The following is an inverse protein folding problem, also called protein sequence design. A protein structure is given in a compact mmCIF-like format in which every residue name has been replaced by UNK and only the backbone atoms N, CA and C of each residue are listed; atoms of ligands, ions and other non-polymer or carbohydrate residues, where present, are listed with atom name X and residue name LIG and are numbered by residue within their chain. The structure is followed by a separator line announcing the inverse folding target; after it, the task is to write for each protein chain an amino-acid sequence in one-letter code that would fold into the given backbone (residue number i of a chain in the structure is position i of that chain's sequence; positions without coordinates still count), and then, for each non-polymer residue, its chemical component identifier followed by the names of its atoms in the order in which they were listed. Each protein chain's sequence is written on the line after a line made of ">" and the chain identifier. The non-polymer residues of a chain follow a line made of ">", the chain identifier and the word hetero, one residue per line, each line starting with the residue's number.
data_IF_173775605293
#
_entry.id   IF_173775605293
#
_cell.length_a   1.000
_cell.length_b   1.000
_cell.length_c   1.000
_cell.angle_alpha   90.00
_cell.angle_beta   90.00
_cell.angle_gamma   90.00
#
_symmetry.space_group_name_H-M   'P 1'
#
loop_
_entity.id
_entity.type
_entity.pdbx_description
1 polymer ?
#
# COMPACT_ATOMS: atom_id res chain seq x y z
N UNK A 1 29.10 41.87 -7.93
CA UNK A 1 29.90 42.84 -9.16
C UNK A 1 30.01 42.37 -10.15
N UNK A 2 28.77 42.70 -11.18
CA UNK A 2 28.65 42.86 -12.14
C UNK A 2 29.24 43.80 -13.31
N UNK A 3 30.74 43.53 -13.83
CA UNK A 3 31.25 45.07 -14.23
C UNK A 3 30.44 45.79 -14.93
N UNK A 4 30.30 47.01 -14.80
CA UNK A 4 29.41 48.27 -15.17
C UNK A 4 29.21 48.54 -16.87
N UNK A 5 30.48 47.58 -17.80
CA UNK A 5 29.84 47.78 -19.27
C UNK A 5 28.97 46.68 -19.63
N UNK A 6 28.62 45.83 -18.45
CA UNK A 6 27.34 44.78 -18.91
C UNK A 6 26.26 45.52 -19.05
N UNK A 7 25.61 46.37 -17.99
CA UNK A 7 24.71 46.67 -17.22
C UNK A 7 24.09 48.27 -18.63
N UNK A 8 24.67 48.45 -19.98
CA UNK A 8 24.25 49.09 -20.80
C UNK A 8 24.70 48.93 -22.26
N UNK A 9 24.92 47.79 -22.34
CA UNK A 9 24.70 47.13 -24.09
C UNK A 9 23.10 47.43 -24.09
N UNK A 10 22.86 48.62 -24.95
CA UNK A 10 21.58 48.75 -25.75
C UNK A 10 21.89 47.56 -27.02
N UNK A 11 21.09 46.43 -26.89
CA UNK A 11 20.97 46.07 -27.96
C UNK A 11 20.15 46.46 -28.97
N UNK A 12 20.12 46.22 -29.95
CA UNK A 12 19.91 46.43 -31.22
C UNK A 12 18.23 46.24 -31.56
N UNK A 13 16.79 47.16 -31.30
CA UNK A 13 15.48 46.36 -31.50
C UNK A 13 15.68 45.52 -32.81
N UNK A 14 15.98 46.45 -34.19
CA UNK A 14 16.13 45.33 -35.19
C UNK A 14 17.30 43.71 -34.68
N UNK A 15 17.96 43.94 -34.64
CA UNK A 15 18.45 42.43 -33.80
C UNK A 15 17.95 42.20 -32.84
N UNK A 16 16.95 42.70 -31.62
CA UNK A 16 16.13 41.22 -31.33
C UNK A 16 14.86 40.98 -32.13
N UNK A 17 14.37 41.61 -32.71
CA UNK A 17 12.73 41.69 -33.28
C UNK A 17 13.30 40.97 -34.51
N UNK A 18 14.44 41.08 -35.41
CA UNK A 18 14.56 39.93 -36.43
C UNK A 18 15.23 39.29 -36.70
N UNK A 19 16.56 38.67 -35.24
CA UNK A 19 16.94 37.51 -35.38
C UNK A 19 16.89 37.06 -33.74
N UNK A 20 16.84 37.55 -32.89
CA UNK A 20 17.22 37.09 -31.65
C UNK A 20 15.81 36.56 -31.32
N UNK A 21 14.43 37.21 -31.64
CA UNK A 21 13.39 36.49 -31.61
C UNK A 21 12.67 35.67 -32.16
N UNK A 22 12.69 35.47 -33.65
CA UNK A 22 12.47 34.25 -34.39
C UNK A 22 14.03 32.85 -33.89
N UNK A 23 14.87 32.94 -33.73
CA UNK A 23 15.63 32.18 -33.11
C UNK A 23 15.27 31.51 -31.64
N UNK A 24 14.85 32.38 -30.91
CA UNK A 24 14.06 31.74 -29.85
C UNK A 24 13.00 31.07 -30.09
N UNK A 25 12.05 31.73 -31.06
CA UNK A 25 11.00 31.01 -31.52
C UNK A 25 10.97 29.66 -32.14
N UNK A 26 11.99 29.48 -33.07
CA UNK A 26 12.42 28.26 -34.09
C UNK A 26 12.71 27.30 -32.16
N UNK A 27 13.78 27.92 -31.68
CA UNK A 27 14.34 26.77 -30.71
C UNK A 27 13.34 26.51 -29.62
N UNK A 28 12.61 27.24 -29.27
CA UNK A 28 11.15 26.71 -28.46
C UNK A 28 10.32 25.91 -29.35
N UNK A 29 10.04 25.99 -30.87
CA UNK A 29 9.04 24.90 -31.28
C UNK A 29 10.11 23.89 -31.13
N UNK A 30 11.36 23.75 -31.59
CA UNK A 30 12.19 22.53 -31.19
C UNK A 30 12.22 21.90 -30.01
N UNK A 31 12.21 22.35 -28.89
CA UNK A 31 12.17 22.17 -27.72
C UNK A 31 10.72 21.17 -27.64
N UNK A 32 9.76 22.07 -28.00
CA UNK A 32 8.55 21.66 -27.52
C UNK A 32 8.38 20.33 -28.82
N UNK A 33 8.47 20.38 -29.70
CA UNK A 33 8.32 18.89 -30.87
C UNK A 33 9.72 17.68 -30.46
N UNK A 34 10.67 18.18 -30.02
CA UNK A 34 11.82 17.39 -29.45
C UNK A 34 11.50 16.74 -27.94
N UNK A 35 10.84 17.20 -26.91
CA UNK A 35 10.98 16.89 -25.46
C UNK A 35 9.50 16.61 -25.57
N UNK A 36 8.29 17.72 -25.90
CA UNK A 36 7.06 17.60 -25.40
C UNK A 36 6.13 16.59 -26.33
N UNK A 37 6.05 16.53 -27.47
CA UNK A 37 5.62 15.66 -28.02
C UNK A 37 5.89 13.92 -28.39
N UNK A 38 6.61 13.63 -27.81
CA UNK A 38 6.67 12.48 -27.11
C UNK A 38 6.13 11.71 -25.76
N UNK A 39 6.44 12.55 -25.15
CA UNK A 39 5.24 12.51 -23.88
C UNK A 39 3.94 12.64 -24.34
N UNK A 40 3.58 13.41 -25.06
CA UNK A 40 2.13 14.15 -25.33
C UNK A 40 1.28 12.53 -25.89
N UNK A 41 1.94 12.00 -27.19
CA UNK A 41 1.64 10.55 -27.55
C UNK A 41 1.73 9.42 -26.61
N UNK A 42 2.59 9.42 -25.56
CA UNK A 42 2.59 8.09 -24.72
C UNK A 42 1.84 8.52 -23.98
N UNK A 43 1.36 9.40 -23.66
CA UNK A 43 0.47 9.54 -22.41
C UNK A 43 -1.02 9.47 -23.21
N UNK A 44 -1.34 9.38 -24.08
CA UNK A 44 -2.24 9.35 -25.41
C UNK A 44 -2.32 7.53 -25.42
N UNK A 45 -1.44 7.36 -25.51
CA UNK A 45 -1.18 5.35 -26.08
C UNK A 45 -1.27 5.11 -24.16
N UNK A 46 -0.78 5.44 -23.38
CA UNK A 46 -0.71 4.89 -22.16
C UNK A 46 -2.89 4.78 -21.68
N UNK A 47 -3.69 5.87 -22.12
CA UNK A 47 -4.89 6.22 -22.01
C UNK A 47 -5.73 5.56 -22.80
N UNK A 48 -5.16 5.22 -24.35
CA UNK A 48 -5.70 4.10 -25.05
C UNK A 48 -5.80 2.41 -24.30
N UNK A 49 -4.73 2.56 -23.69
CA UNK A 49 -4.41 1.16 -23.17
C UNK A 49 -5.53 1.39 -21.62
N UNK A 50 -5.32 2.38 -20.84
CA UNK A 50 -6.55 2.20 -19.85
C UNK A 50 -7.87 1.83 -19.98
N UNK A 51 -8.16 2.36 -21.89
CA UNK A 51 -9.88 2.17 -21.93
C UNK A 51 -9.78 0.81 -23.11
N UNK A 52 -8.79 0.08 -23.04
CA UNK A 52 -8.66 -0.97 -24.12
C UNK A 52 -9.31 -2.24 -23.37
N UNK A 53 -10.55 -2.93 -23.43
CA UNK A 53 -10.96 -4.00 -22.31
C UNK A 53 -10.48 -5.58 -22.74
N UNK A 54 -10.12 -5.62 -24.40
CA UNK A 54 -9.25 -6.53 -24.60
C UNK A 54 -7.93 -6.75 -24.04
N UNK A 55 -7.09 -7.24 -23.66
CA UNK A 55 -5.77 -7.14 -22.53
C UNK A 55 -5.02 -7.55 -23.37
N UNK A 56 -4.88 -7.47 -25.07
CA UNK A 56 -4.15 -7.83 -26.46
C UNK A 56 -3.90 -6.20 -26.82
N UNK A 57 -5.04 -5.65 -26.88
CA UNK A 57 -4.66 -4.43 -27.27
C UNK A 57 -4.29 -3.66 -26.27
N UNK A 58 -4.65 -3.89 -24.76
CA UNK A 58 -4.37 -3.12 -23.79
C UNK A 58 -2.66 -3.12 -23.66
N UNK A 59 -1.80 -4.29 -24.14
CA UNK A 59 -0.46 -4.35 -23.71
C UNK A 59 0.03 -3.87 -25.19
N UNK A 60 -0.32 -3.87 -26.66
CA UNK A 60 0.45 -3.23 -27.71
C UNK A 60 -0.14 -1.45 -27.63
N UNK A 61 -0.89 -1.01 -26.38
CA UNK A 61 -0.99 0.63 -26.71
C UNK A 61 -0.01 0.74 -25.22
N UNK A 62 0.73 -0.33 -24.27
CA UNK A 62 1.61 0.11 -23.62
C UNK A 62 3.09 0.04 -24.05
N UNK A 63 3.20 -0.91 -25.19
CA UNK A 63 4.44 -1.29 -25.99
C UNK A 63 4.61 0.33 -27.08
N UNK A 64 3.39 0.43 -27.31
CA UNK A 64 3.48 2.18 -28.31
C UNK A 64 3.83 2.91 -27.40
N UNK A 65 3.32 3.19 -26.26
CA UNK A 65 3.93 4.29 -24.90
C UNK A 65 5.00 4.21 -25.13
N UNK A 66 6.02 3.28 -24.60
CA UNK A 66 7.67 3.18 -24.47
C UNK A 66 7.94 3.40 -25.49
N UNK A 67 7.68 2.74 -26.60
CA UNK A 67 8.51 3.04 -27.98
C UNK A 67 8.09 4.87 -28.21
N UNK A 68 7.04 5.55 -27.63
CA UNK A 68 7.71 6.72 -27.89
C UNK A 68 8.99 7.19 -27.31
N UNK A 69 9.72 6.54 -26.84
CA UNK A 69 11.06 7.14 -26.05
C UNK A 69 11.11 8.50 -25.24
N UNK A 70 9.92 8.77 -24.76
CA UNK A 70 9.67 10.07 -23.58
C UNK A 70 10.37 10.11 -22.73
N UNK A 71 10.25 11.33 -22.35
CA UNK A 71 10.73 11.04 -20.32
C UNK A 71 10.34 10.21 -19.58
N UNK A 72 9.01 10.08 -19.57
CA UNK A 72 7.67 9.04 -18.54
C UNK A 72 8.17 7.68 -18.79
N UNK A 73 9.08 7.41 -19.21
CA UNK A 73 9.47 5.73 -19.26
C UNK A 73 9.36 5.21 -18.06
N UNK A 74 9.73 5.27 -16.60
CA UNK A 74 9.48 5.27 -15.56
C UNK A 74 8.15 4.85 -15.25
N UNK A 75 7.02 6.62 -15.58
CA UNK A 75 5.95 6.07 -15.16
C UNK A 75 5.31 5.38 -16.30
N UNK A 76 5.39 4.92 -17.23
CA UNK A 76 5.03 3.79 -18.02
C UNK A 76 5.19 2.63 -18.01
N UNK A 77 6.13 2.12 -17.49
CA UNK A 77 6.68 1.14 -16.86
C UNK A 77 6.09 0.63 -15.45
N UNK A 78 6.01 1.57 -14.64
CA UNK A 78 5.38 1.56 -13.39
C UNK A 78 4.02 1.42 -14.15
N UNK A 79 3.28 1.78 -14.67
CA UNK A 79 1.45 1.44 -15.14
C UNK A 79 1.55 0.27 -15.69
N UNK A 80 2.28 -0.13 -16.34
CA UNK A 80 2.24 -1.41 -17.31
C UNK A 80 2.53 -2.65 -15.66
N UNK A 81 3.81 -2.34 -15.44
CA UNK A 81 3.71 -3.24 -13.72
C UNK A 81 2.64 -3.53 -13.18
N UNK A 82 1.73 -2.36 -12.81
CA UNK A 82 0.44 -2.58 -12.14
C UNK A 82 -0.70 -3.28 -13.02
N UNK A 83 -1.09 -3.47 -14.35
CA UNK A 83 -1.72 -3.92 -15.48
C UNK A 83 -0.98 -5.02 -15.38
N UNK A 84 0.26 -5.57 -15.29
CA UNK A 84 0.64 -6.78 -15.22
C UNK A 84 0.44 -7.88 -14.08
N UNK A 85 0.48 -7.15 -13.10
CA UNK A 85 -0.25 -7.57 -11.49
C UNK A 85 -1.71 -7.83 -11.79
N UNK A 86 -2.07 -7.13 -12.41
CA UNK A 86 -3.92 -7.42 -12.07
C UNK A 86 -4.57 -8.70 -13.35
N UNK A 87 -3.43 -8.48 -14.76
CA UNK A 87 -3.55 -9.31 -15.65
C UNK A 87 -3.22 -11.11 -15.26
N UNK A 88 -2.20 -10.97 -14.29
CA UNK A 88 -1.41 -11.93 -13.26
C UNK A 88 -2.44 -12.94 -12.93
N UNK A 89 -4.00 -12.24 -11.89
CA UNK A 89 -4.17 -12.94 -10.72
C UNK A 89 -5.55 -12.88 -11.36
N UNK A 90 -5.82 -12.68 -13.27
CA UNK A 90 -7.24 -12.78 -13.34
C UNK A 90 -6.90 -14.21 -13.97
N UNK A 91 -7.85 -15.40 -13.98
CA UNK A 91 -7.66 -16.66 -14.71
C UNK A 91 -8.24 -16.61 -15.84
N UNK A 92 -9.46 -15.74 -16.18
CA UNK A 92 -10.22 -15.71 -17.44
C UNK A 92 -9.08 -15.59 -18.48
N UNK A 93 -7.79 -14.99 -18.26
CA UNK A 93 -7.25 -14.15 -19.68
C UNK A 93 -6.48 -15.43 -20.02
N UNK A 94 -5.91 -15.70 -21.26
CA UNK A 94 -5.23 -16.72 -21.59
C UNK A 94 -4.01 -16.45 -21.20
N UNK A 95 -3.01 -17.57 -20.73
CA UNK A 95 -1.80 -17.91 -20.14
C UNK A 95 -1.03 -17.19 -20.88
N UNK A 96 -0.84 -17.29 -22.71
CA UNK A 96 -0.10 -16.94 -23.30
C UNK A 96 0.11 -15.65 -23.35
N UNK A 97 -1.00 -14.55 -23.23
CA UNK A 97 -1.30 -13.39 -22.85
C UNK A 97 -0.47 -12.65 -21.52
N UNK A 98 -0.94 -13.33 -20.46
CA UNK A 98 0.00 -13.49 -19.51
C UNK A 98 1.38 -13.40 -19.32
N UNK A 99 1.86 -14.58 -19.82
CA UNK A 99 3.20 -14.38 -20.49
C UNK A 99 4.07 -12.94 -21.11
N UNK A 100 3.18 -13.00 -21.63
CA UNK A 100 3.70 -11.77 -22.95
C UNK A 100 3.88 -10.42 -22.01
N UNK A 101 2.84 -9.88 -21.36
CA UNK A 101 2.48 -9.27 -20.33
C UNK A 101 3.62 -8.78 -18.68
N UNK A 102 4.24 -10.53 -18.43
CA UNK A 102 5.14 -10.37 -17.99
C UNK A 102 6.45 -10.28 -18.42
N UNK A 103 6.70 -10.93 -19.34
CA UNK A 103 7.84 -10.64 -19.96
C UNK A 103 8.27 -9.41 -20.26
N UNK A 104 7.46 -8.46 -21.02
CA UNK A 104 7.03 -6.98 -21.47
C UNK A 104 7.58 -6.22 -20.38
N UNK A 105 6.93 -6.57 -19.38
CA UNK A 105 7.17 -6.19 -17.95
C UNK A 105 8.92 -5.69 -17.20
N UNK A 106 8.99 -6.97 -17.32
CA UNK A 106 10.36 -7.24 -17.09
C UNK A 106 11.57 -6.74 -17.55
N UNK A 107 11.49 -7.09 -18.67
CA UNK A 107 12.50 -5.89 -19.77
C UNK A 107 12.31 -4.71 -19.42
N UNK A 108 11.11 -4.00 -19.22
CA UNK A 108 11.03 -2.51 -19.19
C UNK A 108 11.42 -2.23 -17.81
N UNK A 109 11.50 -3.32 -16.48
CA UNK A 109 12.17 -3.25 -15.42
C UNK A 109 13.61 -2.70 -15.41
N UNK A 110 14.01 -3.94 -15.83
CA UNK A 110 15.36 -4.39 -15.70
C UNK A 110 16.16 -3.25 -16.69
N UNK A 111 15.46 -2.51 -17.92
CA UNK A 111 15.42 -1.28 -18.57
C UNK A 111 15.98 -0.26 -17.29
N UNK A 112 14.80 0.25 -16.66
CA UNK A 112 14.87 0.99 -15.28
C UNK A 112 16.25 1.08 -14.79
N UNK A 113 16.15 -0.42 -13.85
CA UNK A 113 17.43 -0.53 -13.29
C UNK A 113 18.57 -0.24 -13.55
N UNK A 114 19.12 -0.38 -14.97
CA UNK A 114 20.08 0.18 -15.99
C UNK A 114 20.18 1.42 -16.26
N UNK A 115 19.02 2.13 -16.20
CA UNK A 115 19.07 3.65 -16.34
C UNK A 115 19.53 4.39 -15.28
N UNK A 116 18.87 3.85 -14.24
CA UNK A 116 19.25 4.77 -13.02
C UNK A 116 20.13 3.50 -11.68
N UNK A 117 20.96 3.68 -12.14
CA UNK A 117 21.71 2.16 -11.08
C UNK A 117 21.96 2.98 -9.59
N UNK A 118 21.65 2.27 -8.62
CA UNK A 118 22.00 2.52 -7.16
C UNK A 118 20.85 3.10 -6.39
N UNK A 119 19.66 3.61 -7.72
CA UNK A 119 18.12 3.95 -7.34
C UNK A 119 17.52 3.45 -6.39
N UNK A 120 18.02 3.22 -4.90
CA UNK A 120 16.64 1.98 -3.70
C UNK A 120 15.78 2.18 -4.47
N UNK A 121 14.86 3.44 -4.62
CA UNK A 121 13.42 3.18 -4.94
C UNK A 121 13.03 2.56 -6.11
N UNK A 122 14.10 2.54 -7.16
CA UNK A 122 13.57 1.48 -8.37
C UNK A 122 13.60 -0.17 -8.11
N UNK A 123 14.51 -0.50 -7.30
CA UNK A 123 15.14 -1.75 -6.37
C UNK A 123 13.34 -2.18 -5.47
N UNK A 124 13.09 -0.93 -4.81
CA UNK A 124 11.93 -1.02 -4.49
C UNK A 124 10.71 -1.37 -4.88
N UNK A 125 10.95 -0.85 -5.47
CA UNK A 125 9.79 -1.23 -6.78
C UNK A 125 9.69 -2.11 -7.84
N UNK A 126 10.80 -2.45 -8.35
CA UNK A 126 11.01 -3.76 -8.99
C UNK A 126 10.89 -5.59 -7.83
N UNK A 127 11.37 -5.02 -6.89
CA UNK A 127 11.51 -6.00 -5.94
C UNK A 127 9.71 -5.93 -5.27
N UNK A 128 8.79 -5.29 -5.14
CA UNK A 128 7.54 -5.20 -4.96
C UNK A 128 6.83 -5.75 -6.09
N UNK A 129 6.73 -5.43 -7.46
CA UNK A 129 6.66 -6.28 -8.50
C UNK A 129 6.88 -7.79 -8.14
N UNK A 130 8.04 -8.11 -8.24
CA UNK A 130 8.16 -9.29 -7.74
C UNK A 130 7.24 -10.45 -6.91
N UNK A 131 7.49 -10.00 -5.33
CA UNK A 131 6.59 -9.94 -4.62
C UNK A 131 4.92 -10.36 -4.96
N UNK A 132 4.46 -9.11 -6.00
CA UNK A 132 3.24 -9.38 -6.38
C UNK A 132 2.60 -9.86 -7.24
N UNK A 133 4.42 -10.71 -7.71
CA UNK A 133 3.87 -11.93 -9.19
C UNK A 133 4.18 -13.20 -8.42
N UNK A 134 4.77 -13.27 -7.00
CA UNK A 134 5.33 -14.44 -6.47
C UNK A 134 6.43 -15.06 -6.77
N UNK A 135 7.41 -13.74 -7.08
CA UNK A 135 8.56 -14.86 -7.67
C UNK A 135 9.36 -14.15 -6.47
N UNK A 136 9.30 -14.73 -5.68
CA UNK A 136 9.77 -14.23 -4.11
C UNK A 136 11.40 -13.98 -3.79
N UNK A 137 11.73 -14.94 -4.94
CA UNK A 137 13.62 -14.90 -4.38
C UNK A 137 14.29 -14.14 -4.58
N UNK A 138 13.80 -13.60 -6.64
CA UNK A 138 13.95 -12.01 -7.25
C UNK A 138 13.63 -11.18 -6.43
N UNK A 139 12.29 -10.61 -5.42
CA UNK A 139 12.06 -10.07 -4.74
C UNK A 139 12.56 -9.72 -3.74
N UNK A 140 13.48 -10.90 -3.02
CA UNK A 140 14.37 -10.78 -2.13
C UNK A 140 15.89 -10.07 -2.71
N UNK A 141 15.82 -10.46 -3.39
CA UNK A 141 17.54 -9.76 -4.22
C UNK A 141 17.35 -8.76 -4.50
N UNK A 142 16.20 -8.26 -4.73
CA UNK A 142 15.92 -6.78 -5.20
C UNK A 142 15.66 -5.58 -3.60
N UNK A 143 15.24 -6.07 -2.87
CA UNK A 143 15.06 -5.42 -1.71
C UNK A 143 16.41 -5.13 -0.74
N UNK A 144 17.73 -6.92 -1.18
CA UNK A 144 18.31 -5.95 -0.49
C UNK A 144 19.33 -5.26 -1.06
N UNK A 145 18.98 -4.98 -2.90
CA UNK A 145 19.92 -4.03 -3.16
C UNK A 145 19.61 -2.56 -2.78
N UNK A 146 17.85 -2.67 -2.32
CA UNK A 146 17.39 -1.51 -2.17
C UNK A 146 18.15 -1.36 -0.30
N UNK A 147 18.46 -2.20 0.44
CA UNK A 147 19.11 -1.95 1.10
C UNK A 147 19.93 -1.49 1.56
N UNK A 148 21.01 -2.11 0.22
CA UNK A 148 22.41 -1.56 -0.14
C UNK A 148 22.61 -0.29 -0.20
N UNK A 149 21.75 0.20 -1.17
CA UNK A 149 21.36 1.81 -1.58
C UNK A 149 20.97 3.13 -0.48
N UNK A 150 20.12 2.13 0.77
CA UNK A 150 19.78 2.86 1.51
C UNK A 150 19.71 2.39 3.04
N UNK A 151 20.60 1.68 3.64
CA UNK A 151 20.68 0.75 4.80
C UNK A 151 19.69 1.35 6.18
N UNK A 152 19.42 2.61 6.56
CA UNK A 152 18.57 2.72 7.61
C UNK A 152 17.48 2.93 7.29
N UNK A 153 16.80 2.64 5.73
CA UNK A 153 15.46 2.92 5.68
C UNK A 153 14.33 2.40 5.97
N UNK A 154 14.09 2.92 7.06
CA UNK A 154 13.03 1.45 7.75
C UNK A 154 11.67 1.11 6.86
N UNK A 155 11.25 1.75 6.10
CA UNK A 155 10.70 0.95 5.05
C UNK A 155 10.62 -0.24 3.70
N UNK A 156 12.13 -0.02 3.67
CA UNK A 156 13.09 -0.84 3.15
C UNK A 156 12.97 -2.25 3.30
N UNK A 157 13.72 -1.99 4.97
CA UNK A 157 13.14 -3.59 5.84
C UNK A 157 11.99 -4.07 6.10
N UNK A 158 11.27 -2.86 6.35
CA UNK A 158 9.79 -3.56 6.62
C UNK A 158 9.46 -4.48 4.78
N UNK A 159 9.79 -3.76 4.14
CA UNK A 159 9.09 -4.39 2.77
C UNK A 159 10.02 -5.97 2.74
N UNK A 160 11.53 -5.80 3.32
CA UNK A 160 12.09 -7.11 3.30
C UNK A 160 11.36 -8.38 4.35
N UNK A 161 11.25 -7.63 4.88
CA UNK A 161 9.83 -8.30 6.63
C UNK A 161 8.92 -8.69 5.57
N UNK A 162 8.06 -8.19 4.64
CA UNK A 162 7.00 -8.92 3.87
C UNK A 162 7.50 -9.67 3.23
N UNK A 163 8.72 -9.71 2.51
CA UNK A 163 9.12 -10.81 1.57
C UNK A 163 9.34 -12.47 2.04
N UNK A 164 9.58 -11.86 3.64
CA UNK A 164 10.38 -13.05 3.94
C UNK A 164 8.30 -13.55 4.91
N UNK A 165 7.43 -13.39 5.21
CA UNK A 165 6.54 -13.41 5.31
C UNK A 165 5.87 -14.44 4.20
N UNK A 166 5.85 -13.71 3.18
CA UNK A 166 5.23 -14.41 1.92
C UNK A 166 5.94 -15.30 1.59
N UNK A 167 7.46 -15.46 1.76
CA UNK A 167 8.12 -16.66 1.52
C UNK A 167 8.04 -17.92 2.82
N UNK A 168 7.08 -17.70 4.01
CA UNK A 168 6.97 -18.40 4.99
C UNK A 168 8.14 -18.29 5.93
N UNK A 169 9.46 -17.34 6.03
CA UNK A 169 10.09 -17.13 6.96
C UNK A 169 9.67 -16.04 8.16
N UNK A 170 9.08 -16.43 8.69
CA UNK A 170 8.55 -15.66 10.04
C UNK A 170 9.69 -15.11 10.86
N UNK A 171 10.32 -16.02 11.15
CA UNK A 171 11.39 -15.55 12.16
C UNK A 171 12.29 -14.73 11.54
N UNK A 172 12.73 -14.82 10.48
CA UNK A 172 13.63 -13.53 9.10
C UNK A 172 11.98 -12.31 9.30
N UNK A 173 11.23 -12.54 9.31
CA UNK A 173 10.58 -11.59 8.93
C UNK A 173 10.51 -10.44 10.51
N UNK A 174 10.19 -11.03 11.51
CA UNK A 174 10.19 -10.45 12.58
C UNK A 174 11.42 -9.78 13.00
N UNK A 175 12.93 -10.38 12.40
CA UNK A 175 13.92 -9.95 12.75
C UNK A 175 14.08 -8.58 11.88
N UNK A 176 13.61 -8.61 10.56
CA UNK A 176 13.46 -7.09 10.03
C UNK A 176 12.48 -6.30 10.70
N UNK A 177 11.33 -6.86 11.14
CA UNK A 177 10.37 -5.59 11.79
C UNK A 177 10.54 -5.11 12.67
N UNK A 178 11.21 -5.85 13.61
CA UNK A 178 12.00 -5.67 14.93
C UNK A 178 12.99 -4.20 14.65
N UNK A 179 14.14 -4.29 13.68
CA UNK A 179 15.01 -3.60 13.20
C UNK A 179 14.51 -3.04 13.00
N UNK A 180 13.42 -2.54 11.84
CA UNK A 180 12.81 -1.58 11.39
C UNK A 180 12.28 -0.77 12.62
N UNK A 181 11.65 -1.42 13.58
CA UNK A 181 11.39 -0.64 14.47
C UNK A 181 12.22 0.12 16.16
N UNK A 182 13.15 -0.69 15.75
CA UNK A 182 14.20 -0.35 16.80
C UNK A 182 15.15 0.98 16.36
N UNK A 183 15.33 1.43 15.55
CA UNK A 183 15.74 2.22 14.15
C UNK A 183 15.06 3.64 15.05
N UNK A 184 13.93 3.75 14.91
CA UNK A 184 12.81 4.67 15.85
C UNK A 184 11.38 3.88 16.60
N UNK A 185 11.69 4.24 17.56
CA UNK A 185 10.56 3.18 18.39
C UNK A 185 9.13 4.27 18.30
N UNK A 186 9.36 5.53 18.11
CA UNK A 186 8.55 6.35 17.82
C UNK A 186 7.34 6.08 16.41
N UNK A 187 8.00 5.27 15.56
CA UNK A 187 7.21 4.64 14.11
C UNK A 187 6.16 4.27 14.40
N UNK A 188 4.99 4.27 14.62
CA UNK A 188 3.81 3.29 15.38
C UNK A 188 3.88 2.61 14.12
N UNK A 189 4.04 2.51 13.15
CA UNK A 189 3.95 1.49 11.45
C UNK A 189 4.70 0.30 11.84
N UNK A 190 5.88 0.93 11.86
CA UNK A 190 7.37 -0.40 12.49
C UNK A 190 6.87 -0.99 13.61
N UNK A 191 6.53 -0.16 14.67
CA UNK A 191 5.76 -1.29 15.89
C UNK A 191 4.84 -2.26 16.12
N UNK A 192 3.89 -1.61 15.14
CA UNK A 192 2.87 -2.79 14.40
C UNK A 192 3.29 -3.94 13.79
N UNK A 193 3.91 -3.62 12.46
CA UNK A 193 4.68 -4.74 11.58
C UNK A 193 4.98 -5.23 12.19
N UNK A 194 6.05 -4.97 13.61
CA UNK A 194 6.45 -6.06 14.70
C UNK A 194 5.39 -7.33 15.44
N UNK A 195 4.62 -6.26 15.86
CA UNK A 195 3.42 -6.71 16.70
C UNK A 195 2.82 -7.71 15.99
N UNK A 196 2.69 -7.70 15.06
CA UNK A 196 1.50 -8.30 13.91
C UNK A 196 2.62 -9.74 13.51
N UNK A 197 3.74 -9.38 13.44
CA UNK A 197 5.06 -10.71 13.11
C UNK A 197 5.35 -11.30 14.15
N UNK A 198 5.46 -10.69 15.39
CA UNK A 198 5.78 -11.42 16.47
C UNK A 198 4.24 -12.59 17.18
N UNK A 199 3.07 -12.02 16.45
CA UNK A 199 1.73 -13.09 16.49
C UNK A 199 1.55 -14.04 16.10
N UNK A 200 2.57 -13.81 14.40
CA UNK A 200 2.72 -15.27 13.86
C UNK A 200 3.60 -16.11 13.81
N UNK A 201 4.34 -15.97 15.03
CA UNK A 201 5.44 -16.99 15.32
C UNK A 201 4.83 -17.20 16.69
N UNK A 202 3.59 -17.00 17.04
CA UNK A 202 3.11 -17.49 18.29
C UNK A 202 4.15 -16.74 20.05
N UNK A 203 4.71 -16.00 19.52
CA UNK A 203 5.28 -14.45 20.57
C UNK A 203 4.15 -14.02 21.19
N UNK A 204 3.04 -14.35 21.47
CA UNK A 204 2.02 -13.32 21.69
C UNK A 204 2.14 -12.29 23.25
N UNK A 205 2.68 -12.55 23.80
CA UNK A 205 2.97 -12.01 25.24
C UNK A 205 3.94 -10.75 24.97
N UNK A 206 4.81 -10.53 23.97
CA UNK A 206 5.93 -9.60 23.46
C UNK A 206 5.03 -9.12 22.74
N UNK A 207 4.14 -9.51 21.74
CA UNK A 207 3.34 -8.70 20.78
C UNK A 207 2.12 -7.79 21.61
N UNK A 208 1.71 -8.17 22.62
CA UNK A 208 0.45 -7.61 23.37
C UNK A 208 0.78 -6.83 24.09
N UNK A 209 2.31 -6.31 24.27
CA UNK A 209 3.46 -5.69 25.23
C UNK A 209 3.35 -4.31 24.21
N UNK A 210 4.12 -4.51 22.79
CA UNK A 210 3.90 -3.44 22.20
C UNK A 210 2.85 -2.80 21.61
N UNK A 211 1.62 -3.28 22.24
CA UNK A 211 0.59 -2.08 22.32
C UNK A 211 0.27 -1.51 23.79
N UNK A 212 1.17 -0.68 24.19
CA UNK A 212 1.51 -0.06 25.67
C UNK A 212 2.33 0.74 25.19
N UNK A 213 1.99 1.93 25.47
CA UNK A 213 3.34 3.30 25.75
C UNK A 213 3.76 3.72 26.83
N UNK A 214 4.85 3.83 27.08
CA UNK A 214 5.75 4.06 28.32
C UNK A 214 5.55 5.86 28.60
N UNK A 215 5.24 6.15 27.66
CA UNK A 215 4.55 7.49 27.50
C UNK A 215 3.34 8.83 27.91
N UNK A 216 3.03 9.46 27.45
CA UNK A 216 1.50 9.89 27.99
C UNK A 216 0.51 9.43 27.70
N UNK A 217 -0.76 9.99 27.46
CA UNK A 217 -2.19 9.45 27.13
C UNK A 217 -2.36 9.48 25.99
N UNK A 218 -1.67 10.61 25.05
CA UNK A 218 -1.80 11.12 23.88
C UNK A 218 -0.90 10.02 22.84
N UNK A 219 -0.21 9.74 23.25
CA UNK A 219 0.54 8.51 22.40
C UNK A 219 0.02 7.47 22.67
N UNK A 220 -0.53 6.76 23.92
CA UNK A 220 -1.46 5.83 23.84
C UNK A 220 -2.12 5.73 23.16
N UNK A 221 -3.35 6.91 22.56
CA UNK A 221 -4.46 7.09 21.51
C UNK A 221 -3.88 6.91 20.69
N UNK A 222 -2.98 7.31 20.04
CA UNK A 222 -1.91 7.49 18.58
C UNK A 222 -1.56 6.02 18.44
N UNK A 223 -1.16 5.22 19.10
CA UNK A 223 -0.93 3.98 19.22
C UNK A 223 -1.98 2.88 18.81
N UNK A 224 -2.85 3.01 20.22
CA UNK A 224 -4.16 2.21 19.72
C UNK A 224 -4.71 2.94 18.40
N UNK A 225 -4.73 4.13 17.83
CA UNK A 225 -5.93 4.23 16.93
C UNK A 225 -5.06 3.85 15.49
N UNK A 226 -2.95 3.50 15.26
CA UNK A 226 -2.68 3.05 14.56
C UNK A 226 -2.83 0.82 14.40
N UNK A 227 -3.07 0.47 15.74
CA UNK A 227 -3.21 -0.63 15.62
C UNK A 227 -4.16 -0.94 15.45
N UNK A 228 -5.81 -0.42 15.87
CA UNK A 228 -7.41 -0.48 15.07
C UNK A 228 -7.15 -0.02 13.96
N UNK A 229 -6.57 0.42 13.26
CA UNK A 229 -6.15 0.76 11.85
C UNK A 229 -5.87 -0.50 10.71
N UNK A 230 -5.21 -1.66 11.42
CA UNK A 230 -4.20 -2.65 10.91
C UNK A 230 -4.94 -3.91 10.75
N UNK A 231 -5.56 -3.92 9.56
CA UNK A 231 -6.11 -5.12 9.30
C UNK A 231 -4.98 -6.01 9.50
N UNK A 232 -3.75 -6.26 9.18
CA UNK A 232 -2.46 -7.01 8.95
C UNK A 232 -2.33 -7.42 10.25
N UNK A 233 -2.40 -6.59 11.55
CA UNK A 233 -1.97 -6.82 12.71
C UNK A 233 -3.08 -7.54 13.43
N UNK A 234 -4.97 -6.80 13.27
CA UNK A 234 -6.05 -7.95 13.71
C UNK A 234 -5.95 -8.96 13.16
N UNK A 235 -5.60 -9.58 11.79
CA UNK A 235 -5.52 -11.01 11.50
C UNK A 235 -4.56 -11.49 12.10
N UNK A 236 -2.99 -11.51 11.53
CA UNK A 236 -2.40 -11.88 12.51
C UNK A 236 -2.63 -12.34 14.18
N UNK A 237 -3.06 -11.22 15.05
CA UNK A 237 -3.81 -11.75 16.33
C UNK A 237 -5.00 -12.78 16.70
N UNK A 238 -5.52 -12.59 15.32
CA UNK A 238 -6.94 -13.47 15.52
C UNK A 238 -6.58 -14.90 15.19
N UNK A 239 -5.17 -15.18 13.99
CA UNK A 239 -5.20 -16.26 13.95
C UNK A 239 -4.26 -16.81 14.64
N UNK A 240 -3.66 -16.28 15.88
CA UNK A 240 -2.91 -16.19 17.00
C UNK A 240 -3.93 -16.40 18.23
N UNK A 241 -5.38 -16.33 18.28
CA UNK A 241 -6.24 -16.64 19.12
C UNK A 241 -6.18 -16.01 20.34
N UNK A 242 -6.00 -14.60 19.39
CA UNK A 242 -5.59 -13.42 20.89
C UNK A 242 -6.68 -12.78 20.98
N UNK A 243 -7.85 -13.13 21.00
CA UNK A 243 -9.12 -12.64 20.92
C UNK A 243 -9.61 -11.52 22.13
N UNK A 244 -8.63 -11.39 23.36
CA UNK A 244 -8.96 -10.11 23.87
C UNK A 244 -8.10 -9.49 23.32
N UNK A 245 -6.91 -9.07 22.92
CA UNK A 245 -6.04 -8.02 21.98
C UNK A 245 -6.83 -7.55 21.40
N UNK A 246 -7.58 -8.43 20.10
CA UNK A 246 -8.56 -8.08 19.10
C UNK A 246 -9.80 -7.37 19.74
N UNK A 247 -10.24 -8.10 20.71
CA UNK A 247 -11.68 -7.43 21.23
C UNK A 247 -11.41 -6.21 21.90
N UNK A 248 -10.48 -5.57 22.78
CA UNK A 248 -9.76 -4.43 23.04
C UNK A 248 -9.42 -3.56 21.69
N UNK A 249 -9.03 -3.88 20.51
CA UNK A 249 -9.05 -2.61 19.19
C UNK A 249 -10.45 -2.43 18.97
N UNK A 250 -12.01 -3.83 18.74
CA UNK A 250 -12.56 -3.33 18.59
C UNK A 250 -13.46 -2.64 19.21
N UNK A 251 -13.29 -2.47 20.34
CA UNK A 251 -13.80 -1.59 21.89
C UNK A 251 -13.46 -0.40 21.59
N UNK A 252 -11.60 0.01 21.46
CA UNK A 252 -11.46 1.25 20.98
C UNK A 252 -11.78 1.47 19.74
N UNK A 253 -12.55 0.77 18.30
CA UNK A 253 -12.59 1.60 17.38
C UNK A 253 -14.51 2.06 17.65
N UNK A 254 -15.40 1.05 18.62
CA UNK A 254 -16.85 1.72 18.92
C UNK A 254 -16.91 2.69 19.71
N UNK A 255 -15.57 3.27 20.43
CA UNK A 255 -15.36 3.91 21.63
C UNK A 255 -14.90 5.55 20.88
N UNK A 256 -14.05 5.17 19.52
CA UNK A 256 -13.77 6.41 18.72
C UNK A 256 -14.87 7.30 18.18
N UNK A 257 -15.15 8.69 18.46
CA UNK A 257 -15.68 9.95 18.02
C UNK A 257 -15.97 9.50 16.23
N UNK A 258 -17.19 9.71 15.98
CA UNK A 258 -17.23 9.78 14.08
C UNK A 258 -16.88 11.34 14.20
N UNK A 259 -16.45 12.12 14.54
CA UNK A 259 -16.19 13.51 14.62
C UNK A 259 -14.46 12.86 13.85
N UNK A 260 -13.72 12.50 13.78
CA UNK A 260 -12.78 11.70 13.74
C UNK A 260 -12.43 11.95 12.37
N UNK A 261 -13.68 11.49 11.49
CA UNK A 261 -14.03 11.18 10.12
C UNK A 261 -13.78 9.52 9.89
N UNK A 262 -13.66 8.96 10.77
CA UNK A 262 -13.31 7.27 10.70
C UNK A 262 -14.69 6.90 11.68
N UNK A 263 -15.88 6.32 10.28
CA UNK A 263 -16.93 5.44 10.76
C UNK A 263 -17.22 4.35 11.29
N UNK A 264 -16.60 4.17 12.15
CA UNK A 264 -16.47 2.45 12.51
C UNK A 264 -17.58 2.09 13.84
N UNK A 265 -18.04 3.29 14.41
CA UNK A 265 -19.18 2.89 15.42
C UNK A 265 -20.65 2.87 14.32
N UNK A 266 -20.24 3.85 12.98
CA UNK A 266 -21.44 3.33 11.59
C UNK A 266 -21.31 1.97 10.98
N UNK A 267 -20.10 1.03 10.89
CA UNK A 267 -20.04 -0.26 10.50
C UNK A 267 -20.50 -0.89 11.32
N UNK A 268 -21.61 -1.74 11.05
CA UNK A 268 -22.04 -3.02 11.56
C UNK A 268 -21.25 -4.24 11.69
N UNK A 269 -20.19 -4.35 11.03
CA UNK A 269 -18.92 -5.43 10.67
C UNK A 269 -18.24 -5.04 12.44
N UNK A 270 -17.98 -3.55 12.66
CA UNK A 270 -17.29 -3.90 14.11
C UNK A 270 -18.00 -3.72 14.97
N UNK A 271 -19.35 -3.90 15.13
CA UNK A 271 -20.06 -4.80 16.57
C UNK A 271 -20.30 -5.85 16.12
N UNK A 272 -20.91 -6.53 15.19
CA UNK A 272 -21.02 -7.88 14.84
C UNK A 272 -19.27 -8.41 15.22
N UNK A 273 -18.29 -8.41 15.08
CA UNK A 273 -16.74 -8.89 15.50
C UNK A 273 -16.53 -8.97 16.77
N UNK A 274 -16.94 -7.35 17.25
CA UNK A 274 -16.57 -7.57 18.47
C UNK A 274 -17.67 -8.14 19.70
N UNK A 275 -18.90 -8.55 19.49
CA UNK A 275 -19.95 -9.04 19.87
C UNK A 275 -19.47 -11.15 19.82
N UNK A 276 -18.77 -11.40 18.57
CA UNK A 276 -18.37 -13.11 18.21
C UNK A 276 -17.29 -12.57 18.92
N UNK A 277 -16.00 -11.98 19.12
CA UNK A 277 -14.68 -12.01 19.80
C UNK A 277 -15.06 -12.50 21.54
N UNK A 278 -16.60 -11.59 22.02
CA UNK A 278 -16.82 -11.96 23.12
C UNK A 278 -17.28 -13.23 23.73
N UNK A 279 -18.35 -13.41 22.86
CA UNK A 279 -18.63 -14.94 22.26
C UNK A 279 -17.78 -15.71 22.80
N UNK A 280 -16.76 -16.11 21.71
CA UNK A 280 -15.48 -16.68 21.65
C UNK A 280 -14.52 -16.91 22.94
N UNK A 281 -14.88 -16.18 24.09
CA UNK A 281 -14.03 -16.05 25.43
C UNK A 281 -15.19 -16.40 26.27
N UNK A 282 -16.52 -17.35 26.09
CA UNK A 282 -17.63 -17.14 26.46
C UNK A 282 -17.68 -16.15 27.43
N UNK A 283 -18.24 -14.93 27.23
CA UNK A 283 -18.37 -13.99 27.84
C UNK A 283 -19.81 -13.32 27.29
N UNK A 284 -20.46 -14.19 26.98
CA UNK A 284 -21.92 -14.33 26.29
C UNK A 284 -23.20 -13.25 26.14
N UNK A 285 -22.88 -12.77 27.95
CA UNK A 285 -23.62 -11.48 28.32
C UNK A 285 -23.03 -9.94 27.46
N UNK A 286 -21.82 -9.87 27.63
CA UNK A 286 -21.38 -9.07 26.82
C UNK A 286 -21.42 -8.89 25.22
N UNK A 287 -21.61 -10.07 24.92
CA UNK A 287 -21.61 -10.38 23.68
C UNK A 287 -22.92 -10.10 22.94
N UNK A 288 -24.43 -9.94 23.92
CA UNK A 288 -25.52 -10.43 23.99
C UNK A 288 -25.65 -8.34 24.14
N UNK A 289 -25.20 -7.52 24.78
CA UNK A 289 -25.06 -6.20 25.42
C UNK A 289 -24.40 -5.26 23.91
N UNK A 290 -23.52 -5.86 23.48
CA UNK A 290 -23.38 -5.12 22.68
C UNK A 290 -23.95 -5.31 21.08
N UNK A 291 -24.80 -6.10 20.97
CA UNK A 291 -25.85 -6.65 19.98
C UNK A 291 -26.62 -5.47 20.38
N UNK A 292 -27.69 -5.89 21.48
CA UNK A 292 -28.28 -5.25 21.52
C UNK A 292 -27.85 -3.85 21.34
N UNK A 293 -27.00 -3.08 21.96
CA UNK A 293 -25.88 -1.47 21.63
C UNK A 293 -26.29 -1.03 20.19
N UNK A 294 -26.20 -2.36 19.42
CA UNK A 294 -25.77 -1.48 18.11
C UNK A 294 -27.25 -1.73 17.27
N UNK A 295 -28.18 -2.62 17.67
CA UNK A 295 -29.53 -2.95 17.55
C UNK A 295 -29.98 -1.44 17.32
N UNK A 296 -30.01 -0.60 19.20
CA UNK A 296 -30.45 1.13 18.88
C UNK A 296 -29.49 2.07 18.17
N UNK A 297 -28.37 1.85 18.01
CA UNK A 297 -27.49 2.94 17.23
C UNK A 297 -27.66 2.78 15.47
N UNK A 298 -27.86 0.77 15.23
CA UNK A 298 -28.28 0.83 13.61
C UNK A 298 -29.27 0.78 13.45
N UNK A 299 -30.58 0.56 12.85
CA UNK A 299 -31.80 0.31 12.78
C UNK A 299 -31.90 -0.77 11.71
N UNK A 300 -30.79 -0.31 10.32
CA UNK A 300 -30.92 -1.38 9.49
C UNK A 300 -30.12 -2.44 9.88
N UNK A 301 -29.51 -2.62 10.62
CA UNK A 301 -28.87 -3.91 11.31
C UNK A 301 -29.50 -4.48 12.30
N UNK A 302 -30.60 -3.79 13.11
CA UNK A 302 -30.74 -4.59 14.14
C UNK A 302 -31.44 -5.92 14.02
N UNK A 303 -32.52 -6.34 12.71
CA UNK A 303 -32.69 -7.80 13.49
C UNK A 303 -31.88 -8.65 12.99
N UNK A 304 -30.91 -8.52 12.56
CA UNK A 304 -29.51 -9.44 12.62
C UNK A 304 -28.96 -9.63 13.82
N UNK A 305 -28.74 -8.20 14.39
CA UNK A 305 -27.85 -8.23 15.78
C UNK A 305 -29.22 -8.86 16.86
N UNK A 306 -30.38 -8.84 16.66
CA UNK A 306 -31.41 -9.08 17.86
C UNK A 306 -30.92 -10.70 17.30
N UNK A 307 -31.11 -11.34 16.46
CA UNK A 307 -31.07 -12.87 15.62
C UNK A 307 -29.61 -13.35 16.41
N UNK A 308 -28.57 -12.48 16.16
CA UNK A 308 -27.34 -13.13 17.03
C UNK A 308 -27.27 -12.85 18.40
N UNK A 309 -27.83 -12.02 19.20
CA UNK A 309 -28.69 -12.26 20.39
C UNK A 309 -29.35 -13.52 20.81
N UNK A 310 -30.52 -13.19 20.22
CA UNK A 310 -31.27 -14.57 21.04
C UNK A 310 -30.62 -15.81 20.92
N UNK A 311 -29.83 -16.14 19.66
CA UNK A 311 -29.14 -17.43 19.33
C UNK A 311 -28.16 -17.51 20.28
N UNK A 312 -26.72 -16.45 20.82
CA UNK A 312 -25.94 -16.46 22.03
C UNK A 312 -26.69 -16.49 23.12
N UNK A 313 -28.14 -16.48 23.61
CA UNK A 313 -29.05 -16.11 24.62
C UNK A 313 -29.62 -17.77 24.71
N UNK A 314 -29.76 -18.55 23.49
CA UNK A 314 -29.93 -19.54 23.53
C UNK A 314 -29.18 -20.77 23.42
N UNK A 315 -28.21 -20.24 23.88
CA UNK A 315 -26.77 -21.50 23.74
C UNK A 315 -26.19 -21.83 22.32
N UNK A 316 -26.81 -21.52 20.95
CA UNK A 316 -26.53 -21.63 19.55
C UNK A 316 -25.23 -20.54 19.04
N UNK A 317 -25.01 -21.46 17.84
CA UNK A 317 -24.04 -20.82 17.30
C UNK A 317 -24.73 -19.35 16.81
N UNK A 318 -23.89 -17.82 17.27
CA UNK A 318 -24.48 -16.59 16.53
C UNK A 318 -24.77 -16.41 15.83
N UNK A 319 -24.52 -17.12 14.26
CA UNK A 319 -24.85 -16.51 12.70
C UNK A 319 -25.98 -17.86 12.55
N UNK A 320 -26.39 -18.79 13.49
CA UNK A 320 -27.42 -19.88 13.22
C UNK A 320 -28.78 -19.02 12.40
N UNK A 321 -29.09 -19.33 11.36
CA UNK A 321 -30.55 -19.07 10.78
C UNK A 321 -30.46 -17.70 10.37
N UNK A 322 -29.52 -16.30 11.09
CA UNK A 322 -29.82 -15.26 10.48
C UNK A 322 -29.74 -14.57 9.19
N UNK A 323 -30.43 -13.76 8.63
CA UNK A 323 -30.54 -13.33 7.21
C UNK A 323 -29.51 -12.06 7.50
#
# INVERSE_FOLDING_TARGET
>A
NIPEKVANIKVDNMILTQFATPLVVVALIVGIYKFHLPGMHAAADVIDGFQAADPVKRLDAFERAVDRNSFAHQEITEQLAQQTISVARNPQIPEEVRAQYAAYTEEQLMRLETEKPGDARIEVFIGSYYRATNQLDKAAEHMALARQYSPLKQAIIQQQGFVALTQAKNDEAVSYFKEAYELDERNLQAREFYAAALFQVGATSTAAALMQSDNDEVDQNRLMMQFAKSDFLISSANQAGQYDFVAKLFEYRLATDPATGLKWVEDPQNWATLAFLYYQQDMGEKAIETLNTAAERLPEFAPTAQCFAENIAGGRDPQEGCQ
#
